data_IF_685824817440
#
_entry.id   IF_685824817440
#
_cell.length_a   1.000
_cell.length_b   1.000
_cell.length_c   1.000
_cell.angle_alpha   90.00
_cell.angle_beta   90.00
_cell.angle_gamma   90.00
#
_symmetry.space_group_name_H-M   'P 1'
#
loop_
_entity.id
_entity.type
_entity.pdbx_description
1 polymer ?
#
# COMPACT_ATOMS: atom_id res chain seq x y z
N UNK A 1 -25.19 33.44 -2.26
CA UNK A 1 -23.97 32.45 -2.76
C UNK A 1 -22.72 34.12 -2.25
N UNK A 2 -21.79 34.03 -1.77
CA UNK A 2 -20.70 34.99 -1.27
C UNK A 2 -19.78 34.90 -2.75
N UNK A 3 -19.63 35.53 -3.25
CA UNK A 3 -18.90 36.24 -4.08
C UNK A 3 -17.54 35.50 -3.78
N UNK A 4 -16.54 34.80 -4.36
CA UNK A 4 -15.36 34.30 -4.62
C UNK A 4 -14.18 35.65 -4.11
N UNK A 5 -14.71 36.46 -5.07
CA UNK A 5 -13.55 37.82 -4.45
C UNK A 5 -13.49 38.39 -3.21
N UNK A 6 -15.03 38.54 -2.73
CA UNK A 6 -15.23 38.86 -1.47
C UNK A 6 -14.60 37.92 -0.16
N UNK A 7 -14.25 36.66 -0.39
CA UNK A 7 -13.49 35.37 0.68
C UNK A 7 -12.31 35.97 1.07
N UNK A 8 -11.36 36.26 -0.39
CA UNK A 8 -10.32 36.33 -0.62
C UNK A 8 -9.85 37.89 0.34
N UNK A 9 -10.70 38.61 0.31
CA UNK A 9 -10.37 39.92 1.20
C UNK A 9 -10.72 39.52 2.12
N UNK A 10 -11.31 38.78 3.09
CA UNK A 10 -11.38 38.73 4.18
C UNK A 10 -10.11 37.76 4.79
N UNK A 11 -9.40 37.13 3.58
CA UNK A 11 -7.98 36.56 4.36
C UNK A 11 -7.10 37.56 4.35
N UNK A 12 -7.25 38.31 2.90
CA UNK A 12 -6.21 39.49 3.12
C UNK A 12 -6.31 40.94 4.42
N UNK A 13 -7.21 40.73 5.08
CA UNK A 13 -7.60 41.63 6.08
C UNK A 13 -7.44 41.39 7.32
N UNK A 14 -6.89 39.77 7.81
CA UNK A 14 -6.44 39.33 8.16
C UNK A 14 -5.18 38.49 8.46
N UNK A 15 -4.44 38.72 7.23
CA UNK A 15 -2.77 38.73 7.30
C UNK A 15 -2.12 40.18 7.38
N UNK A 16 -3.28 41.50 6.57
CA UNK A 16 -2.51 42.82 7.40
C UNK A 16 -2.61 43.27 8.67
N UNK A 17 -3.54 42.29 9.25
CA UNK A 17 -3.82 43.13 10.85
C UNK A 17 -2.57 42.49 11.33
N UNK A 18 -1.32 41.52 11.21
CA UNK A 18 -0.33 41.28 11.38
C UNK A 18 -0.75 40.20 12.33
N UNK A 19 -2.09 39.47 12.50
CA UNK A 19 -2.76 38.23 13.07
C UNK A 19 -1.71 36.68 12.56
N UNK A 20 -1.33 36.25 13.30
CA UNK A 20 -1.19 34.68 13.29
C UNK A 20 -2.48 33.94 12.43
N UNK A 21 -2.41 33.61 11.00
CA UNK A 21 -3.42 32.80 10.68
C UNK A 21 -3.61 31.89 10.84
N UNK A 22 -4.64 31.18 11.71
CA UNK A 22 -4.91 30.14 12.20
C UNK A 22 -6.01 29.51 11.49
N UNK A 23 -5.82 28.12 11.10
CA UNK A 23 -7.49 27.15 10.75
C UNK A 23 -8.52 27.49 11.51
N UNK A 24 -9.32 28.23 10.89
CA UNK A 24 -10.68 28.80 11.65
C UNK A 24 -11.73 28.70 11.16
N UNK A 25 -13.11 28.28 12.02
CA UNK A 25 -14.08 28.22 10.91
C UNK A 25 -14.99 29.30 10.74
N UNK A 26 -15.51 29.84 9.63
CA UNK A 26 -16.26 30.77 9.46
C UNK A 26 -17.40 30.39 9.35
N UNK A 27 -18.11 32.12 8.81
CA UNK A 27 -19.85 31.53 8.71
C UNK A 27 -19.83 30.47 7.47
N UNK A 28 -21.14 30.33 7.42
CA UNK A 28 -22.01 29.04 6.72
C UNK A 28 -20.97 28.03 6.44
N UNK A 29 -20.33 27.39 7.85
CA UNK A 29 -19.69 25.95 7.69
C UNK A 29 -18.34 26.26 6.43
N UNK A 30 -17.55 27.20 6.34
CA UNK A 30 -16.23 27.44 6.01
C UNK A 30 -15.69 27.15 6.70
N UNK A 31 -13.55 26.25 6.49
CA UNK A 31 -13.27 26.03 6.80
C UNK A 31 -12.01 26.81 6.37
N UNK A 32 -11.15 27.87 7.05
CA UNK A 32 -10.07 28.74 6.29
C UNK A 32 -8.79 28.00 6.79
N UNK A 33 -8.10 27.59 6.14
CA UNK A 33 -6.85 26.71 6.08
C UNK A 33 -5.57 27.93 5.57
N UNK A 34 -4.57 27.64 6.37
CA UNK A 34 -3.05 28.41 5.40
C UNK A 34 -2.55 27.54 4.29
N UNK A 35 -2.67 28.07 3.02
CA UNK A 35 -1.72 27.17 2.07
C UNK A 35 -0.47 26.56 1.98
N UNK A 36 0.02 25.73 1.58
CA UNK A 36 1.42 25.56 1.91
C UNK A 36 2.56 26.41 1.73
N UNK A 37 1.88 27.28 0.93
CA UNK A 37 2.90 28.54 0.77
C UNK A 37 2.63 29.46 1.63
N UNK A 38 1.70 29.68 2.79
CA UNK A 38 2.29 30.26 3.79
C UNK A 38 3.46 29.56 4.70
N UNK A 39 3.40 28.49 4.57
CA UNK A 39 4.83 28.26 5.21
C UNK A 39 6.22 28.22 4.72
N UNK A 40 6.13 28.59 3.69
CA UNK A 40 7.39 29.46 2.82
C UNK A 40 7.15 30.97 2.67
N UNK A 41 7.87 31.85 3.70
CA UNK A 41 7.80 33.20 4.17
C UNK A 41 7.94 33.77 2.86
N UNK A 42 8.61 33.48 2.08
CA UNK A 42 8.90 34.07 0.83
C UNK A 42 8.21 34.83 -0.45
N UNK A 43 7.28 34.28 -0.52
CA UNK A 43 6.50 34.33 -1.46
C UNK A 43 4.55 34.95 -1.21
N UNK A 44 4.41 35.95 -1.97
CA UNK A 44 3.49 36.95 -1.58
C UNK A 44 1.96 36.16 -1.22
N UNK A 45 1.62 35.96 0.01
CA UNK A 45 0.66 34.87 0.91
C UNK A 45 -0.69 35.32 0.39
N UNK A 46 -0.80 34.66 -0.78
CA UNK A 46 -2.42 34.14 -2.03
C UNK A 46 -2.88 33.34 -1.64
N UNK A 47 -2.38 32.21 -0.95
CA UNK A 47 -3.04 30.47 -0.95
C UNK A 47 -3.54 30.81 0.29
N UNK A 48 -4.92 31.54 0.65
CA UNK A 48 -5.93 30.67 1.70
C UNK A 48 -6.79 29.93 1.44
N UNK A 49 -6.29 28.18 1.31
CA UNK A 49 -7.60 27.49 1.65
C UNK A 49 -8.99 27.87 2.00
N UNK A 50 -10.07 28.26 1.69
CA UNK A 50 -11.80 28.58 2.01
C UNK A 50 -12.40 27.23 1.00
N UNK A 51 -12.25 26.16 2.43
CA UNK A 51 -13.51 24.76 2.11
C UNK A 51 -14.28 25.16 2.36
N UNK A 52 -15.71 24.98 2.15
CA UNK A 52 -16.52 24.26 2.42
C UNK A 52 -17.05 22.85 3.15
N UNK A 53 -16.82 23.49 4.34
CA UNK A 53 -16.90 22.00 5.08
C UNK A 53 -18.25 21.87 5.23
N UNK A 54 -19.13 20.79 4.77
CA UNK A 54 -20.00 19.92 4.77
C UNK A 54 -20.26 18.85 5.89
N UNK A 55 -20.93 19.43 6.95
CA UNK A 55 -21.06 18.84 8.26
C UNK A 55 -22.43 18.18 8.51
N UNK A 56 -22.73 18.74 7.44
CA UNK A 56 -24.36 17.99 7.59
C UNK A 56 -24.61 16.72 6.19
N UNK A 57 -24.00 16.21 5.87
CA UNK A 57 -24.14 15.17 5.06
C UNK A 57 -25.52 14.47 5.66
N UNK A 58 -27.16 14.67 5.02
CA UNK A 58 -27.62 14.48 5.88
C UNK A 58 -28.08 13.09 5.20
N UNK A 59 -27.27 12.37 4.21
CA UNK A 59 -27.50 11.35 4.19
C UNK A 59 -27.78 9.98 5.49
N UNK A 60 -28.74 9.46 5.57
CA UNK A 60 -29.10 8.23 6.92
C UNK A 60 -28.20 7.33 6.71
N UNK A 61 -27.41 6.49 5.62
CA UNK A 61 -26.79 5.77 5.59
C UNK A 61 -25.33 6.24 5.88
N UNK A 62 -25.08 7.26 5.71
CA UNK A 62 -23.82 7.50 5.93
C UNK A 62 -23.59 8.02 7.66
N UNK A 63 -24.50 8.56 7.99
CA UNK A 63 -24.50 8.77 9.70
C UNK A 63 -24.60 6.82 10.13
N UNK A 64 -25.58 5.97 9.64
CA UNK A 64 -25.39 4.80 10.73
C UNK A 64 -24.16 4.29 9.66
N UNK A 65 -23.40 4.41 9.03
CA UNK A 65 -22.11 4.19 9.06
C UNK A 65 -21.17 4.26 9.43
N UNK A 66 -21.08 5.49 9.75
CA UNK A 66 -20.59 6.05 10.78
C UNK A 66 -20.33 5.31 12.24
N UNK A 67 -21.46 5.73 12.84
CA UNK A 67 -22.07 4.99 14.30
C UNK A 67 -21.24 3.70 14.33
N UNK A 68 -21.32 3.06 13.09
CA UNK A 68 -21.46 1.62 13.35
C UNK A 68 -19.80 1.22 13.29
N UNK A 69 -18.82 2.35 12.66
CA UNK A 69 -17.44 1.89 13.06
C UNK A 69 -17.21 2.29 14.70
N UNK A 70 -17.90 3.73 14.67
CA UNK A 70 -17.59 4.22 16.51
C UNK A 70 -17.96 2.65 17.69
N UNK A 71 -19.44 2.04 17.26
CA UNK A 71 -19.49 1.20 18.00
C UNK A 71 -18.90 -0.06 18.17
N UNK A 72 -18.02 -0.56 16.95
CA UNK A 72 -16.73 -1.04 16.82
C UNK A 72 -16.02 -0.54 17.94
N UNK A 73 -15.35 0.29 17.52
CA UNK A 73 -13.95 1.15 18.88
C UNK A 73 -14.29 0.80 19.77
N UNK A 74 -15.74 1.40 20.17
CA UNK A 74 -15.64 1.72 21.69
C UNK A 74 -16.02 0.12 22.39
N UNK A 75 -16.24 -0.60 21.59
CA UNK A 75 -16.34 -2.25 22.48
C UNK A 75 -15.21 -2.85 22.66
N UNK A 76 -13.91 -2.53 21.76
CA UNK A 76 -12.59 -2.33 21.79
C UNK A 76 -11.60 -1.45 22.81
N UNK A 77 -12.46 -0.70 23.94
CA UNK A 77 -12.05 0.28 24.54
C UNK A 77 -12.29 -0.23 25.42
N UNK A 78 -11.26 0.61 26.66
CA UNK A 78 -11.45 0.36 27.81
C UNK A 78 -11.88 1.62 28.25
N UNK A 79 -12.35 2.03 29.42
CA UNK A 79 -12.56 3.81 30.36
C UNK A 79 -11.45 3.43 31.72
N UNK A 80 -10.51 4.21 31.15
CA UNK A 80 -9.95 4.52 32.37
C UNK A 80 -9.97 5.97 33.25
N UNK A 81 -9.75 6.40 34.35
CA UNK A 81 -9.95 7.49 35.27
C UNK A 81 -8.70 8.27 35.61
N UNK A 82 -8.15 9.13 35.41
CA UNK A 82 -6.26 9.51 35.75
C UNK A 82 -6.65 9.74 37.34
N UNK A 83 -5.63 9.11 37.45
CA UNK A 83 -5.33 9.42 39.19
C UNK A 83 -5.47 10.45 40.34
N UNK A 84 -5.35 11.75 38.94
CA UNK A 84 -4.90 13.07 39.50
C UNK A 84 -6.28 13.81 39.41
N UNK A 85 -7.25 13.20 38.34
CA UNK A 85 -8.55 13.88 37.97
C UNK A 85 -9.62 12.66 37.72
N UNK A 86 -10.10 12.10 39.03
CA UNK A 86 -11.25 11.26 38.71
C UNK A 86 -12.58 11.60 38.01
N UNK A 87 -12.57 12.78 37.77
CA UNK A 87 -13.74 13.30 37.00
C UNK A 87 -13.63 13.51 35.36
N UNK A 88 -12.69 12.97 34.71
CA UNK A 88 -12.41 13.26 33.26
C UNK A 88 -12.14 11.35 32.81
N UNK A 89 -12.80 10.93 32.15
CA UNK A 89 -12.73 9.43 31.66
C UNK A 89 -12.11 9.87 30.64
N UNK A 90 -11.16 8.86 30.86
CA UNK A 90 -10.13 8.52 29.58
C UNK A 90 -10.66 7.44 28.67
N UNK A 91 -10.76 7.45 27.12
CA UNK A 91 -10.91 6.02 26.57
C UNK A 91 -10.21 5.33 25.72
N UNK A 92 -9.18 4.25 25.99
CA UNK A 92 -8.02 3.51 25.55
C UNK A 92 -8.11 2.01 25.12
N UNK A 93 -7.81 2.10 23.87
CA UNK A 93 -7.78 0.97 23.00
C UNK A 93 -6.92 -0.01 23.69
N UNK A 94 -7.53 -1.46 23.83
CA UNK A 94 -7.18 -2.56 24.11
C UNK A 94 -6.22 -3.13 23.56
N UNK A 95 -4.86 -3.14 24.26
CA UNK A 95 -3.76 -3.64 23.58
C UNK A 95 -3.90 -5.40 23.07
N UNK A 96 -3.62 -4.91 21.53
CA UNK A 96 -3.62 -6.23 21.04
C UNK A 96 -4.28 -6.34 19.51
N UNK A 97 -4.38 -7.24 19.27
CA UNK A 97 -5.05 -7.22 17.44
C UNK A 97 -6.76 -7.09 17.44
N UNK A 98 -6.88 -7.46 18.53
CA UNK A 98 -8.60 -7.58 18.79
C UNK A 98 -9.35 -6.28 17.86
N UNK A 99 -8.53 -5.25 18.35
CA UNK A 99 -9.32 -4.29 17.44
C UNK A 99 -9.63 -3.95 16.41
N UNK A 100 -7.47 -4.71 15.32
CA UNK A 100 -7.55 -4.60 14.37
C UNK A 100 -8.72 -5.22 13.29
N UNK A 101 -8.73 -6.81 13.70
CA UNK A 101 -9.90 -7.81 13.29
C UNK A 101 -11.50 -7.32 13.01
N UNK A 102 -11.51 -6.50 14.29
CA UNK A 102 -13.22 -5.95 14.05
C UNK A 102 -13.34 -5.15 13.38
N UNK A 103 -12.38 -3.93 13.00
CA UNK A 103 -12.42 -3.14 11.95
C UNK A 103 -12.29 -3.70 10.34
N UNK A 104 -11.51 -4.65 10.20
CA UNK A 104 -11.25 -5.16 9.52
C UNK A 104 -13.00 -5.71 8.55
N UNK A 105 -13.07 -6.86 9.83
CA UNK A 105 -14.58 -7.36 9.88
C UNK A 105 -15.93 -6.59 9.13
N UNK A 106 -15.56 -5.14 9.91
CA UNK A 106 -16.84 -4.24 9.82
C UNK A 106 -16.68 -3.59 8.38
N UNK A 107 -15.24 -3.69 7.68
CA UNK A 107 -14.85 -3.13 6.36
C UNK A 107 -15.34 -4.19 5.59
N UNK A 108 -14.87 -5.13 5.90
CA UNK A 108 -15.95 -5.92 5.13
C UNK A 108 -17.40 -6.06 4.78
N UNK A 109 -18.05 -6.08 6.29
CA UNK A 109 -19.74 -6.31 6.17
C UNK A 109 -19.91 -4.64 5.25
N UNK A 110 -19.36 -3.11 5.53
CA UNK A 110 -19.86 -2.69 4.65
C UNK A 110 -19.56 -2.61 3.08
N UNK A 111 -18.32 -3.12 3.10
CA UNK A 111 -18.35 -3.34 1.15
C UNK A 111 -19.03 -3.82 0.75
N UNK A 112 -19.67 -5.17 1.65
CA UNK A 112 -21.22 -5.70 1.37
C UNK A 112 -22.42 -5.19 0.84
N UNK A 113 -22.55 -4.04 1.66
CA UNK A 113 -23.75 -3.05 1.24
C UNK A 113 -23.64 -1.87 0.87
N UNK A 114 -22.50 -1.44 0.43
CA UNK A 114 -22.23 0.02 0.13
C UNK A 114 -22.74 0.16 -1.83
N UNK A 115 -23.66 0.93 -1.91
CA UNK A 115 -23.85 1.21 -3.64
C UNK A 115 -22.34 1.99 -4.23
N UNK A 116 -22.03 2.72 -3.57
CA UNK A 116 -20.04 3.29 -3.43
C UNK A 116 -19.17 2.79 -3.69
N UNK A 117 -18.87 2.30 -4.19
CA UNK A 117 -17.90 1.00 -4.16
C UNK A 117 -16.70 1.36 -3.55
N UNK A 118 -16.25 2.81 -4.38
CA UNK A 118 -14.17 3.40 -4.16
C UNK A 118 -13.78 3.76 -3.41
N UNK A 119 -14.56 3.87 -2.47
CA UNK A 119 -14.50 4.55 -0.71
C UNK A 119 -13.57 3.18 0.00
N UNK A 120 -14.58 2.77 0.02
CA UNK A 120 -15.00 1.05 0.51
C UNK A 120 -14.05 0.26 0.10
N UNK A 121 -13.86 0.25 -0.70
CA UNK A 121 -12.58 -1.12 -1.32
C UNK A 121 -11.60 -0.30 -0.72
N UNK A 122 -10.91 0.82 -0.59
CA UNK A 122 -9.45 1.23 -0.67
C UNK A 122 -9.54 1.10 1.39
N UNK A 123 -10.49 1.63 2.04
CA UNK A 123 -10.71 1.40 3.10
C UNK A 123 -10.68 -0.53 3.83
N UNK A 124 -11.09 -1.01 2.94
CA UNK A 124 -11.03 -2.15 3.08
C UNK A 124 -9.65 -3.25 2.69
N UNK A 125 -9.02 -2.99 1.81
CA UNK A 125 -7.55 -3.20 1.14
C UNK A 125 -7.13 -2.65 2.20
N UNK A 126 -6.90 -1.45 2.63
CA UNK A 126 -6.16 -1.34 3.95
C UNK A 126 -6.27 -1.84 5.29
N UNK A 127 -7.31 -1.92 5.46
CA UNK A 127 -7.28 -2.76 6.51
C UNK A 127 -6.63 -4.27 6.71
N UNK A 128 -7.53 -5.15 5.21
CA UNK A 128 -7.13 -6.74 5.25
C UNK A 128 -5.06 -6.37 4.74
N UNK A 129 -4.35 -5.73 4.57
CA UNK A 129 -3.27 -5.37 4.57
C UNK A 129 -3.12 -5.20 5.78
N UNK A 130 -3.30 -4.28 7.05
CA UNK A 130 -3.21 -4.53 7.98
C UNK A 130 -3.77 -5.68 9.29
N UNK A 131 -4.07 -6.64 8.76
CA UNK A 131 -4.46 -8.11 9.39
C UNK A 131 -3.10 -9.16 8.65
N UNK A 132 -2.94 -8.64 7.57
CA UNK A 132 -1.64 -9.43 6.65
C UNK A 132 -0.17 -9.44 7.40
N UNK A 133 0.05 -7.91 8.29
CA UNK A 133 0.75 -7.66 8.24
C UNK A 133 1.10 -7.72 10.21
N UNK A 134 -0.37 -7.62 10.50
CA UNK A 134 0.49 -7.71 12.04
C UNK A 134 -1.04 -8.62 12.76
N UNK A 135 -2.01 -9.15 11.84
CA UNK A 135 -3.28 -9.74 12.03
C UNK A 135 -2.81 -11.10 12.87
N UNK A 136 -3.59 -12.14 13.37
CA UNK A 136 -3.43 -12.93 13.69
C UNK A 136 -3.08 -14.38 12.59
N UNK A 137 -1.98 -15.05 12.10
CA UNK A 137 -1.94 -15.89 11.22
C UNK A 137 -2.59 -17.32 11.22
N UNK A 138 -2.65 -17.81 12.87
CA UNK A 138 -3.38 -19.04 12.65
C UNK A 138 -4.56 -19.04 13.81
N UNK A 139 -5.53 -20.17 13.92
CA UNK A 139 -6.36 -20.18 15.00
C UNK A 139 -5.69 -20.45 16.48
N UNK A 140 -5.82 -19.75 17.31
CA UNK A 140 -5.24 -20.38 18.86
C UNK A 140 -5.97 -21.80 18.91
N UNK A 141 -4.99 -22.90 18.52
CA UNK A 141 -5.10 -24.13 19.08
C UNK A 141 -4.45 -24.12 20.34
N UNK A 142 -5.35 -24.48 21.22
CA UNK A 142 -4.69 -24.18 23.32
C UNK A 142 -4.28 -25.16 23.92
N UNK A 143 -3.32 -25.69 22.75
CA UNK A 143 -2.73 -26.81 23.30
C UNK A 143 -0.90 -26.77 23.89
N UNK A 144 -0.52 -25.64 23.81
CA UNK A 144 0.97 -25.10 24.13
C UNK A 144 1.51 -24.44 25.15
N UNK A 145 1.28 -24.71 26.09
CA UNK A 145 2.20 -24.64 27.69
C UNK A 145 3.46 -25.43 27.40
N UNK A 146 4.18 -25.66 26.29
CA UNK A 146 5.77 -25.95 25.80
C UNK A 146 6.52 -24.79 26.48
N UNK A 147 7.00 -25.26 27.34
CA UNK A 147 8.91 -24.54 27.35
C UNK A 147 9.74 -24.72 26.36
N UNK A 148 9.78 -23.70 25.25
CA UNK A 148 10.25 -23.40 24.30
C UNK A 148 11.85 -23.59 24.25
N UNK A 149 12.86 -24.05 23.75
CA UNK A 149 13.90 -23.84 23.37
C UNK A 149 14.41 -22.76 22.94
N UNK A 150 15.71 -22.69 22.62
CA UNK A 150 16.30 -21.69 21.75
C UNK A 150 16.58 -21.50 20.34
N UNK A 151 16.25 -22.81 19.97
CA UNK A 151 16.01 -23.59 18.63
C UNK A 151 14.93 -23.58 17.98
N UNK A 152 13.97 -23.78 19.21
CA UNK A 152 12.37 -23.75 18.53
C UNK A 152 11.99 -22.07 18.41
N UNK A 153 12.50 -21.13 19.14
CA UNK A 153 12.22 -20.01 18.61
C UNK A 153 12.79 -19.34 17.86
N UNK A 154 14.11 -19.47 17.55
CA UNK A 154 14.61 -19.43 15.71
C UNK A 154 13.44 -19.84 14.37
N UNK A 155 13.12 -21.30 14.99
CA UNK A 155 12.16 -21.82 14.02
C UNK A 155 10.88 -21.32 13.82
N UNK A 156 10.43 -20.91 14.77
CA UNK A 156 8.90 -20.20 15.25
C UNK A 156 9.16 -18.44 14.27
N UNK A 157 10.31 -17.92 14.65
CA UNK A 157 10.68 -16.76 13.74
C UNK A 157 10.71 -17.01 12.62
N UNK A 158 11.36 -17.40 11.85
CA UNK A 158 11.59 -18.29 10.53
C UNK A 158 9.68 -18.64 9.75
N UNK A 159 9.45 -19.08 10.86
CA UNK A 159 8.11 -19.80 9.79
C UNK A 159 6.99 -18.63 10.02
N UNK A 160 6.79 -17.54 11.27
CA UNK A 160 5.93 -16.55 11.28
C UNK A 160 6.32 -15.63 10.02
N UNK A 161 7.70 -15.18 9.35
CA UNK A 161 8.11 -14.70 8.76
C UNK A 161 7.74 -14.74 7.01
N UNK A 162 7.46 -16.09 7.18
CA UNK A 162 7.25 -16.81 6.01
C UNK A 162 5.39 -17.12 5.97
N UNK A 163 4.76 -17.14 6.93
CA UNK A 163 3.24 -16.81 7.07
C UNK A 163 2.76 -15.54 6.98
N UNK A 164 3.87 -14.83 7.31
CA UNK A 164 3.74 -13.21 7.27
C UNK A 164 3.67 -12.94 5.34
N UNK A 165 4.64 -13.54 4.79
CA UNK A 165 4.96 -13.45 3.23
C UNK A 165 3.87 -14.19 2.53
N UNK A 166 3.35 -15.14 3.19
CA UNK A 166 2.51 -15.73 2.38
C UNK A 166 0.71 -15.04 2.35
N UNK A 167 0.64 -14.79 3.83
CA UNK A 167 -0.42 -13.73 3.55
C UNK A 167 -0.90 -12.06 2.97
N UNK A 168 0.59 -11.62 3.06
CA UNK A 168 0.68 -10.27 2.18
C UNK A 168 0.83 -10.83 0.71
N UNK A 169 1.30 -11.96 0.37
CA UNK A 169 1.27 -12.71 -1.09
C UNK A 169 -0.36 -12.86 -1.55
N UNK A 170 -1.23 -13.07 -0.26
CA UNK A 170 -2.37 -13.45 -0.84
C UNK A 170 -3.50 -12.50 -0.76
N UNK A 171 -2.62 -11.00 0.16
CA UNK A 171 -3.40 -9.76 -0.11
C UNK A 171 -3.16 -9.21 -1.27
N UNK A 172 -2.18 -9.02 -2.13
CA UNK A 172 -1.79 -8.60 -3.37
C UNK A 172 -2.06 -8.99 -4.54
N UNK A 173 -2.65 -10.84 -4.12
CA UNK A 173 -3.22 -11.47 -5.46
C UNK A 173 -5.07 -11.16 -5.45
N UNK A 174 -5.08 -10.37 -4.33
CA UNK A 174 -6.69 -9.73 -4.39
C UNK A 174 -6.96 -8.76 -4.90
N UNK A 175 -5.76 -7.73 -4.58
CA UNK A 175 -6.02 -6.41 -4.32
C UNK A 175 -5.86 -5.81 -6.26
N UNK A 176 -4.41 -6.41 -6.80
CA UNK A 176 -4.67 -6.63 -8.31
C UNK A 176 -5.19 -7.17 -8.48
N UNK A 177 -6.08 -8.30 -8.58
CA UNK A 177 -6.95 -9.34 -9.76
C UNK A 177 -7.60 -8.10 -10.71
N UNK A 178 -8.00 -6.80 -10.32
CA UNK A 178 -9.41 -6.53 -11.27
C UNK A 178 -8.14 -6.08 -12.56
N UNK A 179 -6.97 -5.29 -12.39
CA UNK A 179 -6.03 -4.81 -12.87
C UNK A 179 -5.82 -5.93 -13.96
N UNK A 180 -5.14 -7.20 -13.17
CA UNK A 180 -4.62 -8.52 -13.95
C UNK A 180 -5.90 -8.94 -14.81
N UNK A 181 -7.25 -9.10 -14.44
CA UNK A 181 -7.99 -9.41 -15.14
C UNK A 181 -7.93 -8.84 -16.79
N UNK A 182 -8.35 -7.17 -16.29
CA UNK A 182 -8.09 -6.32 -17.72
C UNK A 182 -7.19 -6.48 -18.82
N UNK A 183 -5.75 -6.69 -18.23
CA UNK A 183 -4.33 -7.15 -19.03
C UNK A 183 -4.45 -8.60 -19.85
N UNK A 184 -5.02 -9.78 -18.60
CA UNK A 184 -5.67 -10.81 -19.32
C UNK A 184 -6.38 -10.65 -20.85
N UNK A 185 -7.40 -10.07 -20.62
CA UNK A 185 -8.61 -9.77 -21.38
C UNK A 185 -7.62 -9.16 -22.85
N UNK A 186 -6.74 -8.12 -22.63
CA UNK A 186 -6.20 -7.38 -23.26
C UNK A 186 -5.46 -7.77 -24.19
N UNK A 187 -4.64 -8.87 -23.43
CA UNK A 187 -3.40 -9.70 -24.30
C UNK A 187 -4.42 -10.97 -25.15
N UNK A 188 -5.26 -11.24 -24.73
CA UNK A 188 -5.95 -12.21 -25.32
C UNK A 188 -6.89 -11.81 -26.38
N UNK A 189 -7.31 -10.49 -26.59
CA UNK A 189 -7.63 -10.18 -27.58
C UNK A 189 -6.78 -9.77 -28.66
N UNK A 190 -5.80 -9.01 -28.44
CA UNK A 190 -4.42 -9.10 -29.44
C UNK A 190 -3.50 -10.85 -29.71
N UNK A 191 -4.28 -11.35 -29.27
CA UNK A 191 -4.04 -13.27 -29.24
C UNK A 191 -2.59 -13.09 -29.08
N UNK A 192 -1.36 -12.61 -28.10
CA UNK A 192 -0.62 -12.23 -27.70
C UNK A 192 -0.33 -12.92 -26.48
N UNK A 193 0.56 -14.72 -26.92
CA UNK A 193 0.60 -15.30 -25.86
C UNK A 193 1.93 -15.09 -25.07
N UNK A 194 3.10 -14.08 -25.01
CA UNK A 194 3.89 -13.78 -24.32
C UNK A 194 3.26 -12.64 -23.39
N UNK A 195 2.28 -11.67 -24.00
CA UNK A 195 1.87 -10.77 -23.02
C UNK A 195 1.11 -11.45 -22.13
N UNK A 196 -0.21 -12.39 -22.26
CA UNK A 196 -1.09 -12.86 -21.57
C UNK A 196 0.10 -13.99 -20.48
N UNK A 197 0.96 -14.51 -20.58
CA UNK A 197 1.76 -15.18 -19.96
C UNK A 197 2.49 -14.17 -18.83
N UNK A 198 3.20 -12.80 -19.27
CA UNK A 198 3.33 -11.96 -18.08
C UNK A 198 2.57 -11.42 -17.40
N UNK A 199 1.48 -11.01 -17.71
CA UNK A 199 0.08 -10.80 -17.11
C UNK A 199 0.06 -11.86 -15.81
N UNK A 200 -0.32 -13.09 -16.43
CA UNK A 200 -0.16 -14.46 -15.29
C UNK A 200 1.22 -14.21 -14.14
N UNK A 201 1.93 -14.32 -14.71
CA UNK A 201 2.93 -14.17 -13.56
C UNK A 201 2.98 -12.38 -12.73
N UNK A 202 3.14 -11.86 -13.74
CA UNK A 202 2.77 -10.27 -13.00
C UNK A 202 1.57 -10.51 -11.75
N UNK A 203 0.86 -11.45 -11.76
CA UNK A 203 -0.30 -11.77 -10.28
C UNK A 203 -0.17 -13.04 -9.89
N UNK A 204 1.32 -13.72 -9.64
CA UNK A 204 1.53 -14.52 -9.30
C UNK A 204 0.62 -16.06 -9.28
N UNK A 205 0.25 -16.04 -10.63
CA UNK A 205 -0.56 -17.33 -11.38
C UNK A 205 0.21 -17.82 -12.33
N UNK A 206 1.63 -18.60 -11.59
CA UNK A 206 2.65 -19.27 -12.09
C UNK A 206 2.05 -20.92 -12.87
N UNK A 207 1.36 -21.08 -12.14
CA UNK A 207 0.52 -22.46 -12.89
C UNK A 207 -0.31 -22.26 -14.49
N UNK A 208 -1.71 -21.14 -14.16
CA UNK A 208 -1.69 -20.94 -15.35
C UNK A 208 -0.56 -19.64 -16.46
N UNK A 209 0.16 -19.64 -16.10
CA UNK A 209 1.38 -19.18 -17.09
C UNK A 209 1.91 -20.59 -17.61
N UNK A 210 2.20 -21.63 -17.03
CA UNK A 210 2.62 -22.50 -17.79
C UNK A 210 1.73 -23.48 -18.38
N UNK A 211 0.68 -23.62 -18.12
CA UNK A 211 -0.53 -23.97 -18.97
C UNK A 211 -0.40 -23.02 -19.80
N UNK A 212 -0.92 -21.78 -20.39
CA UNK A 212 -0.43 -21.29 -21.79
C UNK A 212 0.65 -21.42 -22.05
N UNK A 213 1.82 -21.66 -21.16
CA UNK A 213 2.98 -21.63 -22.51
C UNK A 213 2.79 -23.34 -22.93
N UNK A 214 2.48 -24.47 -22.49
CA UNK A 214 2.38 -25.23 -22.88
C UNK A 214 1.18 -25.67 -23.90
N UNK A 215 -0.10 -24.62 -23.89
CA UNK A 215 -1.06 -24.68 -24.64
C UNK A 215 -0.41 -24.03 -26.32
N UNK A 216 0.57 -23.21 -25.75
CA UNK A 216 1.33 -22.76 -26.95
C UNK A 216 2.34 -23.67 -27.66
N UNK A 217 2.91 -24.65 -27.34
CA UNK A 217 3.69 -25.66 -27.69
C UNK A 217 4.82 -24.59 -27.43
N UNK A 218 4.92 -23.98 -26.08
CA UNK A 218 6.45 -24.24 -25.88
C UNK A 218 6.46 -24.65 -24.71
N UNK A 219 6.78 -25.85 -24.50
CA UNK A 219 7.55 -26.34 -23.42
C UNK A 219 8.49 -26.09 -22.22
N UNK A 220 9.55 -25.48 -23.76
CA UNK A 220 11.10 -24.84 -22.81
C UNK A 220 10.74 -23.76 -21.77
N UNK A 221 9.97 -22.84 -22.33
CA UNK A 221 9.57 -21.85 -21.67
C UNK A 221 8.42 -22.06 -20.37
N UNK A 222 7.82 -23.15 -20.92
CA UNK A 222 6.88 -23.86 -19.51
C UNK A 222 7.88 -24.44 -18.34
N UNK A 223 8.16 -24.81 -18.70
CA UNK A 223 9.30 -25.63 -18.05
C UNK A 223 10.15 -24.53 -17.13
N UNK A 224 10.90 -23.32 -18.46
CA UNK A 224 11.48 -22.39 -17.25
C UNK A 224 10.49 -21.42 -16.18
N UNK A 225 9.31 -21.38 -16.42
CA UNK A 225 8.35 -20.75 -15.09
C UNK A 225 7.94 -21.36 -14.30
N UNK A 226 8.21 -22.96 -14.30
CA UNK A 226 7.80 -23.63 -13.26
C UNK A 226 9.00 -23.78 -12.38
N UNK A 227 10.02 -23.82 -12.79
CA UNK A 227 11.78 -23.41 -11.93
C UNK A 227 11.49 -22.12 -11.29
N UNK A 228 10.87 -21.28 -12.06
CA UNK A 228 11.34 -19.99 -11.29
C UNK A 228 10.43 -19.65 -10.02
N UNK A 229 10.98 -20.18 -8.88
CA UNK A 229 10.20 -19.55 -7.51
C UNK A 229 11.47 -19.24 -6.36
N UNK A 230 11.56 -17.39 -7.03
CA UNK A 230 12.73 -17.03 -6.27
C UNK A 230 14.05 -17.35 -7.28
N UNK A 231 15.01 -16.41 -6.41
CA UNK A 231 16.60 -16.43 -6.89
C UNK A 231 17.20 -17.51 -6.65
N UNK A 232 16.46 -18.65 -7.00
CA UNK A 232 17.36 -19.84 -6.85
C UNK A 232 18.77 -19.86 -7.31
N UNK A 233 19.69 -19.77 -6.68
CA UNK A 233 21.11 -19.29 -6.67
C UNK A 233 21.65 -20.02 -8.12
N UNK A 234 21.08 -21.32 -8.39
CA UNK A 234 21.49 -22.35 -9.55
C UNK A 234 20.96 -21.69 -10.77
N UNK A 235 19.62 -21.93 -10.93
CA UNK A 235 18.59 -21.31 -11.82
C UNK A 235 18.62 -20.19 -12.41
N UNK A 236 18.14 -19.31 -11.37
CA UNK A 236 18.60 -17.74 -11.84
C UNK A 236 20.19 -17.27 -12.68
N UNK A 237 20.90 -17.96 -12.12
CA UNK A 237 22.09 -17.80 -12.71
C UNK A 237 22.20 -18.06 -14.02
N UNK A 238 21.98 -19.29 -14.46
CA UNK A 238 22.03 -20.07 -15.37
C UNK A 238 20.67 -19.27 -16.61
N UNK A 239 20.03 -18.73 -16.39
CA UNK A 239 19.25 -17.85 -17.27
C UNK A 239 20.02 -16.39 -17.21
N UNK A 240 20.54 -15.81 -16.18
CA UNK A 240 21.61 -14.96 -16.14
C UNK A 240 22.45 -15.15 -17.13
N UNK A 241 23.23 -15.86 -17.06
CA UNK A 241 24.54 -16.17 -17.46
C UNK A 241 24.30 -16.74 -19.39
N UNK A 242 22.64 -16.68 -19.54
CA UNK A 242 21.84 -16.96 -21.16
C UNK A 242 21.64 -15.51 -22.03
N UNK A 243 21.30 -15.00 -20.95
CA UNK A 243 20.99 -13.62 -20.82
C UNK A 243 22.48 -12.67 -21.46
N UNK A 244 22.99 -12.83 -21.07
CA UNK A 244 24.59 -12.25 -20.82
C UNK A 244 25.48 -12.77 -22.28
N UNK A 245 25.21 -13.73 -22.60
CA UNK A 245 25.40 -14.83 -23.75
C UNK A 245 24.48 -14.01 -25.22
N UNK A 246 23.94 -14.26 -25.23
CA UNK A 246 22.85 -13.50 -26.27
C UNK A 246 23.10 -11.92 -26.24
N UNK A 247 23.28 -11.06 -25.09
CA UNK A 247 24.02 -10.23 -25.58
C UNK A 247 25.22 -9.79 -26.30
N UNK A 248 26.08 -10.44 -25.51
CA UNK A 248 27.40 -10.48 -25.84
C UNK A 248 27.56 -10.94 -27.51
N UNK A 249 27.02 -11.77 -27.83
CA UNK A 249 26.87 -12.36 -28.96
C UNK A 249 25.55 -11.21 -30.26
N UNK A 250 25.28 -10.66 -29.25
CA UNK A 250 24.12 -9.92 -30.16
C UNK A 250 22.78 -10.53 -30.63
N UNK A 251 22.52 -12.01 -30.34
CA UNK A 251 21.49 -12.69 -30.61
C UNK A 251 20.01 -12.20 -30.45
N UNK A 252 20.31 -11.77 -29.41
CA UNK A 252 18.95 -11.25 -28.63
C UNK A 252 17.98 -9.73 -29.33
N UNK A 253 18.26 -9.93 -30.47
CA UNK A 253 18.50 -8.72 -31.99
C UNK A 253 16.99 -9.80 -32.25
N UNK A 254 17.33 -11.45 -32.46
CA UNK A 254 16.18 -12.34 -33.23
C UNK A 254 15.62 -12.43 -32.37
N UNK A 255 15.41 -12.12 -31.19
CA UNK A 255 14.19 -12.77 -29.63
C UNK A 255 13.62 -11.55 -29.83
N UNK A 256 11.92 -11.95 -29.32
CA UNK A 256 10.95 -11.20 -29.35
C UNK A 256 11.34 -10.33 -27.91
N UNK A 257 11.02 -8.76 -27.89
CA UNK A 257 11.19 -8.58 -26.69
C UNK A 257 10.33 -8.81 -25.55
N UNK A 258 9.00 -9.26 -26.10
CA UNK A 258 8.20 -9.52 -24.75
C UNK A 258 8.69 -11.18 -24.37
N UNK A 259 9.10 -11.90 -25.23
CA UNK A 259 10.09 -13.25 -24.71
C UNK A 259 11.54 -12.74 -24.05
N UNK A 260 11.99 -11.72 -24.09
CA UNK A 260 13.07 -11.78 -23.42
C UNK A 260 12.82 -10.71 -22.19
N UNK A 261 11.57 -10.15 -22.35
CA UNK A 261 11.05 -9.94 -20.90
C UNK A 261 10.42 -10.80 -19.78
N UNK A 262 10.04 -11.80 -20.28
CA UNK A 262 9.97 -12.74 -19.49
C UNK A 262 10.98 -13.79 -19.02
N UNK A 263 12.63 -13.71 -19.40
CA UNK A 263 12.96 -14.83 -19.46
C UNK A 263 14.45 -13.72 -18.28
N UNK A 264 13.81 -12.16 -18.43
CA UNK A 264 14.45 -11.06 -17.78
C UNK A 264 13.90 -11.49 -15.96
N UNK A 265 12.24 -11.52 -16.00
CA UNK A 265 11.78 -11.98 -14.82
C UNK A 265 12.10 -13.38 -14.44
N UNK A 266 12.21 -14.26 -14.66
CA UNK A 266 12.48 -15.18 -14.44
C UNK A 266 14.08 -15.46 -14.00
N UNK A 267 15.21 -14.67 -14.51
CA UNK A 267 16.34 -14.49 -14.33
C UNK A 267 16.39 -14.19 -12.69
N UNK A 268 15.65 -12.88 -12.28
CA UNK A 268 15.59 -11.89 -11.32
C UNK A 268 16.03 -10.84 -11.24
N UNK A 269 16.08 -10.80 -12.88
CA UNK A 269 16.83 -9.12 -13.28
C UNK A 269 15.27 -8.37 -14.02
N UNK A 270 14.93 -7.34 -12.51
CA UNK A 270 14.09 -6.71 -13.47
C UNK A 270 14.12 -5.82 -14.35
N UNK A 271 15.37 -5.35 -14.32
CA UNK A 271 16.15 -4.68 -15.66
C UNK A 271 17.61 -5.21 -16.62
N UNK A 272 16.88 -5.10 -17.75
CA UNK A 272 18.04 -6.13 -18.38
C UNK A 272 18.71 -5.19 -19.80
N UNK A 273 19.87 -4.64 -19.78
CA UNK A 273 20.35 -4.09 -20.94
C UNK A 273 20.60 -5.16 -21.63
N UNK A 274 20.02 -4.77 -22.95
CA UNK A 274 19.72 -5.70 -24.08
C UNK A 274 20.67 -5.02 -25.23
N UNK A 275 21.43 -5.83 -26.21
CA UNK A 275 21.71 -4.83 -27.24
C UNK A 275 21.54 -3.89 -27.80
N UNK A 276 20.27 -3.69 -28.13
CA UNK A 276 19.91 -2.31 -28.68
C UNK A 276 19.07 -1.68 -27.64
N UNK A 277 17.97 -2.46 -27.03
CA UNK A 277 17.25 -1.70 -26.14
C UNK A 277 16.92 -2.42 -24.48
N UNK A 278 16.87 -1.23 -23.44
CA UNK A 278 16.96 -1.95 -22.09
C UNK A 278 15.24 -2.90 -22.12
N UNK A 279 15.17 -3.60 -21.56
CA UNK A 279 14.13 -4.64 -21.24
C UNK A 279 14.06 -4.09 -19.36
N UNK A 280 12.78 -3.59 -19.31
CA UNK A 280 12.31 -3.35 -18.08
C UNK A 280 10.88 -4.37 -17.73
N UNK A 281 11.45 -5.19 -16.79
CA UNK A 281 9.68 -5.70 -16.45
C UNK A 281 8.91 -5.26 -15.66
N UNK A 282 9.26 -4.27 -14.82
CA UNK A 282 8.12 -3.27 -13.91
C UNK A 282 7.66 -2.03 -15.48
N UNK A 283 7.84 -2.11 -16.49
CA UNK A 283 7.01 -1.05 -17.29
C UNK A 283 5.19 -1.16 -17.81
N UNK A 284 5.14 0.09 -16.84
CA UNK A 284 3.66 0.01 -17.58
C UNK A 284 2.75 -0.86 -15.95
N UNK A 285 3.43 -1.45 -15.51
CA UNK A 285 3.15 -1.92 -14.16
C UNK A 285 1.98 -1.04 -13.14
N UNK A 286 1.23 -1.37 -12.64
CA UNK A 286 0.69 -0.36 -11.54
C UNK A 286 2.17 -0.66 -9.81
N UNK A 287 2.19 0.19 -9.05
CA UNK A 287 2.85 0.12 -7.96
C UNK A 287 2.75 -1.41 -6.85
N UNK A 288 1.56 -1.83 -7.32
CA UNK A 288 1.10 -3.40 -6.04
C UNK A 288 1.99 -4.06 -6.85
N UNK A 289 1.74 -4.54 -8.08
CA UNK A 289 1.77 -5.38 -8.98
C UNK A 289 3.57 -5.62 -9.21
N UNK A 290 4.26 -4.62 -9.24
CA UNK A 290 5.74 -4.20 -9.31
C UNK A 290 6.42 -5.18 -8.11
N UNK A 291 5.96 -4.45 -7.15
CA UNK A 291 6.19 -4.45 -5.58
C UNK A 291 5.95 -6.27 -5.47
N UNK A 292 4.93 -6.79 -6.00
CA UNK A 292 4.42 -8.00 -6.18
C UNK A 292 5.49 -8.60 -7.21
N UNK A 293 6.32 -8.27 -7.90
CA UNK A 293 7.36 -9.19 -9.23
C UNK A 293 8.67 -9.26 -7.70
N UNK A 294 8.92 -8.27 -7.02
CA UNK A 294 10.32 -8.07 -6.31
C UNK A 294 9.91 -8.71 -4.95
N UNK A 295 8.90 -9.33 -4.19
CA UNK A 295 8.16 -10.62 -3.49
C UNK A 295 8.51 -11.25 -3.68
N UNK A 296 8.06 -11.91 -5.26
CA UNK A 296 7.81 -13.17 -5.86
C UNK A 296 9.01 -13.66 -6.57
N UNK A 297 9.87 -13.29 -7.23
CA UNK A 297 10.93 -13.19 -8.02
C UNK A 297 12.34 -12.75 -8.16
N UNK A 298 12.39 -11.59 -7.00
CA UNK A 298 13.47 -10.87 -7.22
C UNK A 298 14.40 -10.89 -5.65
N UNK A 299 13.47 -11.59 -4.78
CA UNK A 299 14.06 -12.05 -3.37
C UNK A 299 13.90 -13.65 -2.90
N UNK A 300 15.10 -13.96 -2.13
CA UNK A 300 15.09 -15.74 -1.99
C UNK A 300 13.80 -15.96 -1.36
N UNK A 301 13.41 -16.98 -1.64
CA UNK A 301 12.15 -17.64 -1.13
C UNK A 301 12.25 -17.23 0.14
N UNK A 302 13.49 -17.48 1.09
CA UNK A 302 13.35 -17.53 2.40
C UNK A 302 13.43 -16.25 3.14
N UNK A 303 13.14 -15.13 1.80
CA UNK A 303 13.47 -13.32 2.29
C UNK A 303 12.55 -13.24 2.76
N UNK A 304 12.48 -11.82 3.43
CA UNK A 304 11.58 -10.95 4.55
C UNK A 304 10.80 -9.93 3.25
N UNK A 305 9.54 -10.01 3.74
CA UNK A 305 8.82 -8.33 3.33
C UNK A 305 9.61 -6.89 3.13
N UNK A 306 10.53 -7.02 4.20
CA UNK A 306 11.42 -6.28 4.38
C UNK A 306 12.37 -5.93 3.10
N UNK A 307 12.91 -7.22 2.45
CA UNK A 307 13.99 -7.29 1.76
C UNK A 307 13.48 -7.22 0.24
N UNK A 308 12.40 -7.23 -0.12
CA UNK A 308 11.51 -7.19 -1.06
C UNK A 308 11.43 -5.37 -1.08
N UNK A 309 10.56 -4.68 0.07
CA UNK A 309 10.46 -3.52 -0.29
C UNK A 309 11.81 -2.84 -0.24
N UNK A 310 12.72 -3.09 0.47
CA UNK A 310 14.29 -2.41 0.12
C UNK A 310 15.13 -2.51 -1.68
N UNK A 311 14.45 -3.64 -2.14
CA UNK A 311 14.54 -3.74 -3.30
C UNK A 311 13.94 -2.94 -4.29
N UNK A 312 12.69 -2.95 -3.85
CA UNK A 312 11.65 -2.20 -4.95
C UNK A 312 11.96 -0.76 -4.72
N UNK A 313 12.24 -0.36 -3.34
CA UNK A 313 12.63 1.39 -2.95
C UNK A 313 13.99 2.38 -3.92
N UNK A 314 14.96 0.96 -4.09
CA UNK A 314 16.54 1.06 -4.62
C UNK A 314 15.68 1.19 -6.19
N UNK A 315 14.63 0.66 -6.91
CA UNK A 315 14.51 0.28 -7.91
C UNK A 315 13.84 1.76 -8.52
N UNK A 316 12.82 2.46 -7.78
CA UNK A 316 12.15 3.59 -8.06
C UNK A 316 12.78 4.93 -7.60
N UNK A 317 14.19 5.11 -6.73
CA UNK A 317 14.78 6.47 -6.23
C UNK A 317 16.40 6.14 -7.34
N UNK A 318 16.50 5.03 -7.76
CA UNK A 318 17.66 5.38 -9.05
C UNK A 318 17.30 6.36 -10.17
N UNK A 319 18.11 7.21 -10.13
CA UNK A 319 17.88 8.57 -10.57
C UNK A 319 16.84 8.52 -12.36
N UNK A 320 16.73 7.47 -12.84
CA UNK A 320 16.45 6.64 -13.74
C UNK A 320 15.00 6.00 -13.86
N UNK A 321 14.28 7.13 -12.99
CA UNK A 321 12.79 7.01 -12.97
C UNK A 321 12.19 5.45 -13.82
N UNK A 322 12.84 5.10 -14.79
CA UNK A 322 12.11 4.19 -15.84
C UNK A 322 12.21 2.67 -15.17
N UNK A 323 12.67 2.33 -13.87
CA UNK A 323 12.53 1.20 -13.62
C UNK A 323 11.50 0.69 -12.60
N UNK A 324 11.22 1.28 -12.05
CA UNK A 324 10.02 0.84 -10.84
C UNK A 324 8.52 2.13 -10.93
N UNK A 325 7.55 1.39 -10.91
CA UNK A 325 6.37 2.22 -10.46
C UNK A 325 6.25 2.63 -9.31
N UNK A 326 6.38 4.17 -9.18
CA UNK A 326 6.26 4.86 -8.07
C UNK A 326 4.61 4.72 -7.38
N UNK A 327 5.07 4.31 -5.69
CA UNK A 327 3.85 4.37 -5.02
C UNK A 327 2.99 5.71 -4.78
N UNK A 328 2.29 6.06 -5.38
CA UNK A 328 1.87 7.34 -5.87
C UNK A 328 0.72 7.59 -4.89
N UNK A 329 0.61 8.50 -4.10
CA UNK A 329 -0.61 8.86 -3.52
C UNK A 329 -1.52 8.98 -4.88
N UNK A 330 -3.07 9.17 -4.20
CA UNK A 330 -4.29 9.42 -4.73
C UNK A 330 -4.27 10.95 -5.55
N UNK A 331 -3.82 11.54 -5.02
CA UNK A 331 -3.79 13.31 -5.50
C UNK A 331 -2.76 13.48 -6.43
N UNK A 332 -1.43 12.64 -6.82
CA UNK A 332 -0.51 12.21 -7.97
C UNK A 332 0.27 13.59 -7.91
N UNK A 333 -0.31 14.70 -7.18
CA UNK A 333 0.49 16.01 -7.43
C UNK A 333 1.82 16.12 -6.72
N UNK A 334 2.12 15.38 -5.51
CA UNK A 334 3.08 15.83 -4.52
C UNK A 334 3.87 14.26 -4.51
N UNK A 335 5.59 15.02 -5.00
CA UNK A 335 6.54 13.31 -4.68
C UNK A 335 6.66 12.81 -3.72
N UNK A 336 6.49 13.58 -2.31
CA UNK A 336 6.70 13.55 -1.61
C UNK A 336 5.80 12.50 -0.13
N UNK A 337 4.79 12.72 -1.34
CA UNK A 337 3.41 11.69 -0.84
C UNK A 337 3.57 10.15 -1.48
N UNK A 338 3.74 9.07 -0.68
CA UNK A 338 2.66 7.86 -1.07
C UNK A 338 1.75 7.48 -0.52
N UNK A 339 1.48 6.06 -1.45
CA UNK A 339 0.54 5.60 -0.55
C UNK A 339 0.05 5.09 0.41
N UNK A 340 -0.87 4.90 1.37
CA UNK A 340 -0.98 4.72 2.82
C UNK A 340 -0.32 2.88 2.62
N UNK A 341 -0.86 2.36 1.66
CA UNK A 341 -0.44 0.89 1.97
C UNK A 341 1.29 0.79 1.82
N UNK A 342 2.08 1.33 1.20
CA UNK A 342 3.33 1.70 0.74
C UNK A 342 3.80 1.90 2.50
N UNK A 343 3.61 2.78 3.20
CA UNK A 343 4.10 3.22 4.17
C UNK A 343 3.59 2.85 5.16
N UNK A 344 1.84 1.52 5.61
CA UNK A 344 2.16 0.71 5.87
C UNK A 344 3.11 -0.57 5.82
N UNK A 345 3.89 -0.84 4.73
CA UNK A 345 4.31 -1.75 4.86
C UNK A 345 6.28 -1.52 5.11
N UNK A 346 5.93 0.11 5.23
CA UNK A 346 7.55 0.73 5.35
C UNK A 346 7.79 0.68 7.25
N UNK A 347 6.17 1.16 7.34
CA UNK A 347 5.97 0.74 9.17
C UNK A 347 6.42 -0.78 9.57
N UNK A 348 5.84 -1.21 8.73
CA UNK A 348 6.38 -2.86 9.13
C UNK A 348 7.44 -3.30 8.95
N UNK A 349 8.64 -3.06 8.11
CA UNK A 349 9.69 -2.99 7.88
C UNK A 349 10.85 -2.64 8.87
N UNK A 350 10.26 -1.10 9.18
CA UNK A 350 11.47 -0.43 10.02
C UNK A 350 9.83 0.51 11.30
N UNK A 351 10.16 -0.01 12.11
CA UNK A 351 9.23 0.50 13.12
C UNK A 351 9.37 2.36 13.89
N UNK A 352 10.45 3.11 13.80
CA UNK A 352 10.54 4.26 13.60
C UNK A 352 10.03 5.59 11.96
N UNK A 353 9.55 4.62 11.39
CA UNK A 353 8.90 5.40 10.18
C UNK A 353 8.11 6.20 10.68
N UNK A 354 7.34 7.38 10.22
CA UNK A 354 7.21 8.32 10.39
C UNK A 354 5.64 7.56 10.70
N UNK A 355 4.91 8.12 11.81
CA UNK A 355 3.10 7.68 11.38
C UNK A 355 2.19 8.98 11.34
N UNK A 356 3.00 10.01 11.39
CA UNK A 356 2.09 11.43 10.93
C UNK A 356 2.00 11.12 9.09
N UNK A 357 2.84 10.36 8.56
CA UNK A 357 2.67 10.22 7.28
C UNK A 357 1.52 9.38 6.75
N UNK A 358 1.38 8.49 7.54
CA UNK A 358 0.12 7.59 7.24
C UNK A 358 -1.10 8.10 7.78
N UNK A 359 -1.25 8.42 8.97
CA UNK A 359 -2.36 9.26 9.05
C UNK A 359 -2.98 10.73 8.36
N UNK A 360 -1.88 10.83 7.45
CA UNK A 360 -2.41 12.13 6.46
C UNK A 360 -3.30 11.68 5.28
N UNK A 361 -4.82 12.64 4.91
CA UNK A 361 -5.23 12.58 3.93
C UNK A 361 -4.67 12.15 2.95
N UNK A 362 -3.81 13.34 2.81
CA UNK A 362 -2.67 12.92 1.22
C UNK A 362 -2.55 11.58 0.52
N UNK A 363 -2.41 10.99 1.44
CA UNK A 363 -1.64 9.11 1.14
C UNK A 363 -2.85 8.51 0.76
N UNK A 364 -4.22 8.56 1.11
CA UNK A 364 -5.53 7.94 0.80
C UNK A 364 -6.46 7.78 -0.08
N UNK A 365 -6.83 9.70 0.05
CA UNK A 365 -8.30 10.27 -0.48
C UNK A 365 -7.67 11.80 -1.34
N UNK A 366 -8.60 11.50 -1.85
CA UNK A 366 -8.40 13.45 -2.58
C UNK A 366 -9.00 14.28 -1.74
N UNK A 367 -9.97 14.35 -0.92
CA UNK A 367 -10.59 14.96 0.26
C UNK A 367 -9.70 15.24 1.40
N UNK A 368 -8.89 16.43 1.73
CA UNK A 368 -8.26 16.76 2.29
C UNK A 368 -8.68 16.75 3.78
N UNK A 369 -10.09 16.29 3.84
CA UNK A 369 -10.52 16.55 5.08
C UNK A 369 -11.30 15.39 5.66
N UNK A 370 -11.21 14.07 4.63
CA UNK A 370 -11.39 13.11 5.24
C UNK A 370 -10.72 12.24 5.87
N UNK A 371 -10.87 12.54 7.34
CA UNK A 371 -9.84 11.91 8.27
C UNK A 371 -10.49 10.61 8.91
N UNK A 372 -11.66 9.61 8.06
CA UNK A 372 -11.70 8.65 8.61
C UNK A 372 -11.37 7.53 8.75
N UNK A 373 -10.58 7.42 7.80
CA UNK A 373 -9.50 6.17 7.48
C UNK A 373 -8.07 6.06 8.41
N UNK A 374 -7.66 7.57 8.40
CA UNK A 374 -6.23 8.01 9.13
C UNK A 374 -6.83 7.70 10.33
N UNK A 375 -8.34 7.83 10.86
CA UNK A 375 -8.48 7.66 12.18
C UNK A 375 -8.33 6.38 12.74
N UNK A 376 -9.01 5.21 11.97
CA UNK A 376 -9.03 4.01 12.32
C UNK A 376 -7.35 3.84 12.43
N UNK A 377 -7.11 3.93 11.34
CA UNK A 377 -5.73 3.37 11.01
C UNK A 377 -4.89 3.83 12.73
N UNK A 378 -5.10 5.06 12.69
CA UNK A 378 -3.91 5.50 14.31
C UNK A 378 -4.83 4.57 15.26
N UNK A 379 -5.94 4.72 15.47
CA UNK A 379 -6.34 3.88 16.99
C UNK A 379 -5.88 2.06 16.36
N UNK A 380 -5.98 1.79 15.63
CA UNK A 380 -5.46 0.27 15.19
C UNK A 380 -4.12 0.24 15.64
N UNK A 381 -3.15 1.47 15.16
CA UNK A 381 -1.76 1.01 15.09
C UNK A 381 -1.36 1.62 16.68
N UNK A 382 -2.51 2.24 17.49
CA UNK A 382 -1.94 2.48 18.99
C UNK A 382 -2.61 1.03 19.60
N UNK A 383 -3.41 0.32 19.46
CA UNK A 383 -3.45 -0.68 19.92
C UNK A 383 -2.63 -1.99 20.11
N UNK A 384 -1.45 -1.48 18.61
CA UNK A 384 -0.72 -2.65 18.22
C UNK A 384 0.61 -2.05 18.94
N UNK A 385 0.75 -1.22 19.61
CA UNK A 385 1.57 -0.40 20.42
C UNK A 385 2.41 0.73 20.11
N UNK A 386 1.96 1.15 18.68
CA UNK A 386 2.55 2.36 18.45
C UNK A 386 2.43 3.85 18.88
N UNK A 387 2.35 3.71 20.90
CA UNK A 387 1.64 4.86 21.06
C UNK A 387 2.86 6.34 21.03
N UNK A 388 4.20 6.51 20.98
CA UNK A 388 4.40 7.80 21.11
C UNK A 388 4.28 8.45 20.33
N UNK A 389 3.75 8.50 18.93
CA UNK A 389 3.70 9.73 17.80
C UNK A 389 2.77 9.92 17.80
N UNK A 390 1.06 9.48 17.89
CA UNK A 390 0.06 9.82 18.10
C UNK A 390 -0.68 11.00 18.70
N UNK A 391 0.18 11.26 20.17
CA UNK A 391 -0.01 12.10 21.00
C UNK A 391 0.22 14.25 20.33
N UNK A 392 0.91 13.24 19.69
CA UNK A 392 1.25 15.00 18.63
C UNK A 392 0.65 15.11 17.53
N UNK A 393 -0.11 14.29 17.02
CA UNK A 393 -1.36 14.55 15.63
C UNK A 393 -2.69 15.07 16.46
N UNK A 394 -3.17 14.05 17.58
CA UNK A 394 -4.65 14.77 18.27
C UNK A 394 -4.76 15.50 19.22
N UNK A 395 -3.56 16.04 19.44
CA UNK A 395 -3.55 17.77 20.60
C UNK A 395 -3.44 18.41 19.40
#
# INVERSE_FOLDING_TARGET
MLNPTNLKLIGDSALFMSRHFRTNFGPFWTLSNPGDNLKKIKEAATDVLLEKVNTLETDQQVLDSFESWLEVHLENCVLSFDDEDEQVPHLDVLEGVACLHAHAEEAQRQFGLAEDLQGMENMKQVLDLMVALWGRLRPIDNDEDMEMTQDDLVQDCHKTTMDRKEAVTQWLENVTKKELKEDLDSARNRNDKCDEMFALLSGNQRLAACDTAQDNSDHYLAMMISMASGPNLTFGQLIQNQLERWQESRSDKFIEKKRLKLFSLISGQPVWPGSETTINTCENLDWLRAFGLHLWYLISPAGSISDALNLYEEAFQKETSQFGAYAQAPLGQDPDFFDIKFHLLKLYADKSHALESIVNPKTYTKCLLDFKLGWIVGQVLKSLGYRYLLSLIFS
#
